data_IF_823227442844
#
_entry.id   IF_823227442844
#
_cell.length_a   1.000
_cell.length_b   1.000
_cell.length_c   1.000
_cell.angle_alpha   90.00
_cell.angle_beta   90.00
_cell.angle_gamma   90.00
#
_symmetry.space_group_name_H-M   'P 1'
#
loop_
_entity.id
_entity.type
_entity.pdbx_description
1 polymer ?
#
# COMPACT_ATOMS: atom_id res chain seq x y z
N UNK A 1 5.96 0.72 -15.98
CA UNK A 1 6.76 0.05 -14.59
C UNK A 1 5.86 -0.91 -14.46
N UNK A 2 6.40 -1.41 -12.64
CA UNK A 2 5.59 -2.14 -11.98
C UNK A 2 4.44 -1.87 -11.83
N UNK A 3 3.32 -2.08 -11.90
CA UNK A 3 1.62 -1.80 -10.81
C UNK A 3 2.09 -1.97 -9.50
N UNK A 4 1.66 -1.15 -8.87
CA UNK A 4 2.24 -0.89 -7.46
C UNK A 4 0.43 -0.87 -6.69
N UNK A 5 0.41 -1.58 -5.21
CA UNK A 5 -0.89 -1.32 -4.19
C UNK A 5 -0.33 -1.20 -3.11
N UNK A 6 -1.19 -0.58 -2.44
CA UNK A 6 -0.73 0.25 -1.05
C UNK A 6 -1.71 -1.28 0.31
N UNK A 7 -0.84 -1.52 1.19
CA UNK A 7 -1.98 -1.56 2.82
C UNK A 7 -1.83 -0.11 3.33
N UNK A 8 -3.48 -0.40 2.90
CA UNK A 8 -3.97 1.46 3.70
C UNK A 8 -4.66 1.26 4.75
N UNK A 9 -4.74 2.39 5.66
CA UNK A 9 -5.96 3.13 6.52
C UNK A 9 -6.12 4.05 6.49
N UNK A 10 -7.53 4.42 7.50
CA UNK A 10 -7.93 5.58 7.95
C UNK A 10 -8.83 5.72 8.90
N UNK A 11 -8.82 6.92 9.04
CA UNK A 11 -9.64 7.32 10.63
C UNK A 11 -11.66 7.28 10.00
N UNK A 12 -11.89 6.22 10.53
CA UNK A 12 -13.31 5.71 10.52
C UNK A 12 -14.23 7.39 11.16
N UNK A 13 -15.38 7.91 10.43
CA UNK A 13 -15.86 9.03 10.52
C UNK A 13 -16.51 8.94 12.55
N UNK A 14 -17.33 7.85 12.72
CA UNK A 14 -17.31 7.78 14.03
C UNK A 14 -16.36 7.37 15.00
N UNK A 15 -14.88 7.45 14.37
CA UNK A 15 -14.02 6.65 15.53
C UNK A 15 -14.14 7.35 17.48
N UNK A 16 -14.34 6.69 18.24
CA UNK A 16 -14.36 7.17 19.75
C UNK A 16 -13.85 7.79 19.62
N UNK A 17 -12.06 7.93 19.45
CA UNK A 17 -11.29 8.52 19.87
C UNK A 17 -10.30 8.46 18.78
N UNK A 18 -10.98 10.19 18.05
CA UNK A 18 -10.01 10.32 16.85
C UNK A 18 -8.69 11.07 17.08
N UNK A 19 -8.46 11.23 18.24
CA UNK A 19 -6.92 11.70 18.82
C UNK A 19 -5.90 10.79 18.53
N UNK A 20 -6.54 9.50 19.34
CA UNK A 20 -5.47 8.01 18.97
C UNK A 20 -5.00 7.40 18.03
N UNK A 21 -6.22 7.63 17.40
CA UNK A 21 -6.43 7.07 15.83
C UNK A 21 -5.85 7.75 14.94
N UNK A 22 -5.79 9.07 14.93
CA UNK A 22 -4.51 10.28 13.91
C UNK A 22 -2.83 9.70 14.05
N UNK A 23 -2.77 9.61 15.78
CA UNK A 23 -1.97 9.18 16.62
C UNK A 23 -0.85 7.99 15.61
N UNK A 24 -2.05 6.85 15.85
CA UNK A 24 -1.73 5.93 15.28
C UNK A 24 -1.55 5.60 14.28
N UNK A 25 -1.90 6.56 12.95
CA UNK A 25 -1.29 6.76 11.25
C UNK A 25 -0.64 7.14 11.58
N UNK A 26 -0.19 8.60 11.71
CA UNK A 26 1.18 8.58 12.50
C UNK A 26 2.52 7.90 12.64
N UNK A 27 2.29 7.49 13.86
CA UNK A 27 3.21 6.41 13.82
C UNK A 27 3.37 5.12 12.76
N UNK A 28 2.52 4.99 12.49
CA UNK A 28 2.37 3.81 10.79
C UNK A 28 3.77 4.50 9.81
N UNK A 29 3.88 5.88 9.91
CA UNK A 29 4.41 6.41 8.93
C UNK A 29 6.13 6.75 9.51
N UNK A 30 6.39 6.09 10.95
CA UNK A 30 7.70 6.69 11.38
C UNK A 30 8.46 5.18 10.86
N UNK A 31 9.88 5.89 10.91
CA UNK A 31 11.12 4.65 10.44
C UNK A 31 10.97 3.68 10.88
N UNK A 32 10.94 3.12 12.61
CA UNK A 32 10.50 2.31 13.27
C UNK A 32 9.19 1.59 12.69
N UNK A 33 8.05 2.04 12.97
CA UNK A 33 7.14 1.11 12.18
C UNK A 33 6.81 0.34 10.85
N UNK A 34 7.28 1.85 9.92
CA UNK A 34 7.69 1.37 8.35
C UNK A 34 8.70 -0.32 8.57
N UNK A 35 9.66 0.15 9.19
CA UNK A 35 10.85 -1.18 9.33
C UNK A 35 10.22 -2.07 9.56
N UNK A 36 8.79 -2.12 10.67
CA UNK A 36 8.61 -3.47 11.19
C UNK A 36 7.64 -3.91 10.30
N UNK A 37 6.49 -3.06 10.36
CA UNK A 37 5.25 -3.74 9.22
C UNK A 37 5.46 -4.21 7.72
N UNK A 38 6.59 -3.71 6.94
CA UNK A 38 6.99 -3.76 5.95
C UNK A 38 7.77 -4.86 6.09
N UNK A 39 8.42 -5.21 6.57
CA UNK A 39 9.58 -6.66 6.64
C UNK A 39 8.41 -7.65 7.59
N UNK A 40 7.71 -8.16 8.24
CA UNK A 40 6.40 -8.46 8.96
C UNK A 40 5.97 -8.70 7.84
N UNK A 41 5.43 -8.09 6.64
CA UNK A 41 4.20 -8.45 5.72
C UNK A 41 4.86 -8.60 4.17
N UNK A 42 6.61 -8.69 4.16
CA UNK A 42 7.26 -9.12 2.95
C UNK A 42 6.95 -8.26 2.06
N UNK A 43 6.58 -6.60 2.52
CA UNK A 43 6.42 -5.56 1.98
C UNK A 43 7.71 -4.22 1.56
N UNK A 44 7.38 -3.59 0.35
CA UNK A 44 8.08 -2.41 0.51
C UNK A 44 8.09 -1.22 1.68
N UNK A 45 8.40 -0.53 1.63
CA UNK A 45 8.12 0.52 2.91
C UNK A 45 7.82 1.85 2.39
N UNK A 46 6.87 2.71 2.49
CA UNK A 46 6.63 3.58 1.38
C UNK A 46 7.57 5.13 2.16
N UNK A 47 7.70 5.10 3.19
CA UNK A 47 8.38 5.90 3.62
C UNK A 47 10.24 6.40 3.19
N UNK A 48 10.36 6.93 2.36
CA UNK A 48 11.92 7.20 1.81
C UNK A 48 12.89 6.73 3.28
N UNK A 49 14.28 6.37 2.79
CA UNK A 49 14.89 5.76 3.93
C UNK A 49 15.28 4.70 4.29
N UNK A 50 14.11 4.28 4.84
CA UNK A 50 13.11 3.16 5.65
C UNK A 50 14.49 1.86 4.99
N UNK A 51 15.09 1.27 5.71
CA UNK A 51 15.47 -0.30 5.29
C UNK A 51 14.65 -1.39 4.47
N UNK A 52 15.21 -1.49 3.73
CA UNK A 52 14.49 -2.69 2.88
C UNK A 52 14.66 -4.12 3.23
N UNK A 53 14.15 -5.26 3.30
CA UNK A 53 14.08 -6.39 3.52
C UNK A 53 15.06 -6.62 2.67
N UNK A 54 16.33 -7.97 2.88
CA UNK A 54 17.26 -7.94 1.73
C UNK A 54 17.24 -9.07 0.78
N UNK A 55 16.19 -9.80 1.10
CA UNK A 55 15.39 -11.05 0.06
C UNK A 55 14.19 -10.00 -1.15
N UNK A 56 13.90 -8.48 -0.33
CA UNK A 56 13.29 -8.39 -1.02
C UNK A 56 13.81 -7.23 -2.25
N UNK A 57 15.31 -6.60 -1.48
CA UNK A 57 16.21 -5.92 -2.50
C UNK A 57 16.27 -7.33 -3.19
N UNK A 58 16.83 -8.24 -3.00
CA UNK A 58 17.17 -9.14 -4.09
C UNK A 58 16.67 -9.32 -5.46
N UNK A 59 15.03 -9.10 -5.20
CA UNK A 59 14.50 -8.84 -6.51
C UNK A 59 14.65 -7.83 -7.41
N UNK A 60 15.63 -6.90 -7.30
CA UNK A 60 15.83 -5.77 -8.64
C UNK A 60 15.39 -4.37 -7.92
N UNK A 61 15.56 -4.25 -6.41
CA UNK A 61 15.08 -2.71 -5.91
C UNK A 61 16.12 -1.92 -6.20
N UNK A 62 16.35 -0.08 -6.48
CA UNK A 62 15.06 0.03 -6.98
C UNK A 62 14.13 -0.37 -8.49
N UNK A 63 12.91 -0.49 -8.20
CA UNK A 63 12.58 -0.59 -9.80
C UNK A 63 11.62 0.35 -10.10
N UNK A 64 11.31 0.42 -11.28
CA UNK A 64 10.13 1.39 -11.61
C UNK A 64 8.92 1.38 -11.59
N UNK A 65 8.63 2.46 -10.69
CA UNK A 65 7.11 1.97 -10.48
C UNK A 65 6.42 2.79 -11.66
N UNK A 66 4.72 2.20 -11.72
CA UNK A 66 4.27 2.93 -12.62
C UNK A 66 3.60 3.90 -11.43
N UNK A 67 3.69 5.57 -12.26
CA UNK A 67 2.97 6.71 -11.27
C UNK A 67 1.79 6.91 -11.31
N UNK A 68 0.65 6.11 -11.58
CA UNK A 68 -0.74 5.85 -11.39
C UNK A 68 -1.02 5.84 -10.34
N UNK A 69 -1.85 6.64 -9.74
CA UNK A 69 -2.60 7.41 -8.12
C UNK A 69 -3.40 5.76 -8.21
N UNK A 70 -2.91 5.30 -7.19
CA UNK A 70 -3.74 4.31 -7.10
C UNK A 70 -5.27 4.75 -6.38
N UNK A 71 -5.41 5.66 -5.92
CA UNK A 71 -6.97 6.20 -5.88
C UNK A 71 -7.76 6.21 -7.35
N UNK A 72 -7.44 5.97 -8.12
CA UNK A 72 -7.75 6.03 -9.70
C UNK A 72 -8.30 4.23 -9.97
N UNK A 73 -7.72 3.33 -8.77
CA UNK A 73 -8.15 1.88 -8.80
C UNK A 73 -9.74 1.60 -8.51
N UNK A 74 -9.99 1.79 -7.56
CA UNK A 74 -11.59 1.86 -7.08
C UNK A 74 -12.60 2.46 -7.81
N UNK A 75 -12.34 3.74 -8.64
CA UNK A 75 -13.38 4.32 -9.91
C UNK A 75 -13.43 2.86 -10.86
N UNK A 76 -12.34 2.43 -11.48
CA UNK A 76 -12.43 1.64 -12.34
C UNK A 76 -12.60 0.28 -11.91
N UNK A 77 -12.77 0.25 -10.66
CA UNK A 77 -13.36 -2.31 -10.12
C UNK A 77 -14.10 -2.21 -10.92
N UNK A 78 -15.52 -1.95 -10.81
CA UNK A 78 -16.89 -2.01 -11.49
C UNK A 78 -16.37 -2.39 -12.60
N UNK A 79 -15.78 -1.51 -13.74
CA UNK A 79 -14.95 -1.51 -15.12
C UNK A 79 -14.64 -2.77 -15.35
N UNK A 80 -13.57 -2.84 -14.34
CA UNK A 80 -12.43 -3.57 -14.52
C UNK A 80 -13.22 -5.66 -14.01
N UNK A 81 -14.28 -5.55 -13.54
CA UNK A 81 -15.11 -6.88 -13.11
C UNK A 81 -15.83 -6.97 -14.06
N UNK A 82 -16.45 -6.10 -15.27
CA UNK A 82 -17.80 -6.46 -16.29
C UNK A 82 -16.55 -6.90 -17.39
N UNK A 83 -15.19 -6.49 -17.65
CA UNK A 83 -14.35 -7.10 -18.48
C UNK A 83 -13.96 -8.23 -18.53
N UNK A 84 -13.35 -8.41 -17.11
CA UNK A 84 -13.13 -9.94 -16.63
C UNK A 84 -14.53 -11.15 -16.83
N UNK A 85 -15.72 -10.18 -16.63
CA UNK A 85 -16.96 -11.27 -17.13
C UNK A 85 -17.02 -11.58 -18.48
N UNK A 86 -16.76 -10.40 -18.92
CA UNK A 86 -16.42 -10.28 -20.51
C UNK A 86 -15.57 -11.27 -21.19
N UNK A 87 -14.40 -11.31 -20.45
CA UNK A 87 -13.46 -12.33 -21.27
C UNK A 87 -13.82 -13.60 -20.55
N UNK A 88 -14.82 -14.00 -19.65
CA UNK A 88 -15.13 -15.27 -19.13
C UNK A 88 -14.03 -15.60 -18.31
N UNK A 89 -13.34 -14.93 -17.60
CA UNK A 89 -12.41 -14.94 -16.30
C UNK A 89 -13.26 -15.60 -14.97
N UNK A 90 -13.27 -16.65 -14.84
CA UNK A 90 -13.51 -17.59 -13.23
C UNK A 90 -12.58 -17.51 -11.92
#
# INVERSE_FOLDING_TARGET
GAHINISGGGLVKTAPNPGNAIKFLEYLTSPTAQTFFAQANSEYPVVSGTPIDPVLAGFGFPFKEDPTSVSQYGPNSATAVQLMDIAGWV
#
